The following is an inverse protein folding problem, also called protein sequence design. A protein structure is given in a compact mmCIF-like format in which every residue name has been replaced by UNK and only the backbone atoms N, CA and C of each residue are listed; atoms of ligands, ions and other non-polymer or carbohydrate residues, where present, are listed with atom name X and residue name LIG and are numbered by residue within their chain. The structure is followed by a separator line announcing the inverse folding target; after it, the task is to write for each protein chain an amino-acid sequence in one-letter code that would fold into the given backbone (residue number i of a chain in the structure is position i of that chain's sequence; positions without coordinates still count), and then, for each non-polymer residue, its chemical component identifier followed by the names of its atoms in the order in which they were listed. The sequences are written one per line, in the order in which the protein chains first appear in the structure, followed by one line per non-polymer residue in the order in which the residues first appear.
data_IF_197838203894
#
_entry.id   IF_197838203894
#
_cell.length_a   1.000
_cell.length_b   1.000
_cell.length_c   1.000
_cell.angle_alpha   90.00
_cell.angle_beta   90.00
_cell.angle_gamma   90.00
#
_symmetry.space_group_name_H-M   'P 1'
#
loop_
_entity.id
_entity.type
_entity.pdbx_description
1 polymer ?
#
# COMPACT_ATOMS: atom_id res chain seq x y z
N UNK A 1 -4.63 18.27 -4.21
CA UNK A 1 -3.04 17.26 -4.83
C UNK A 1 -3.25 16.02 -5.31
N UNK A 2 -2.54 15.03 -5.64
CA UNK A 2 -2.13 13.64 -5.92
C UNK A 2 -2.05 12.94 -4.48
N UNK A 3 -2.47 11.59 -4.60
CA UNK A 3 -1.71 11.21 -3.34
C UNK A 3 -0.41 11.23 -2.67
N UNK A 4 -0.25 11.00 -1.45
CA UNK A 4 1.14 11.57 -1.27
C UNK A 4 1.79 10.41 -1.03
N UNK A 5 3.84 10.34 -1.15
CA UNK A 5 4.25 9.22 -1.14
C UNK A 5 4.15 8.61 0.54
N UNK A 6 3.82 9.88 1.64
CA UNK A 6 3.50 9.16 3.13
C UNK A 6 2.42 8.44 2.92
N UNK A 7 1.15 8.75 1.98
CA UNK A 7 -0.16 7.64 2.23
C UNK A 7 0.34 6.57 1.94
N UNK A 8 1.45 6.36 0.52
CA UNK A 8 1.68 5.06 0.24
C UNK A 8 2.70 4.40 1.36
N UNK A 9 3.77 5.05 1.96
CA UNK A 9 4.25 4.20 2.82
C UNK A 9 3.36 3.49 3.90
N UNK A 10 2.11 4.47 4.42
CA UNK A 10 1.54 4.39 5.54
C UNK A 10 0.42 3.30 4.82
N UNK A 11 0.37 2.83 3.81
CA UNK A 11 -0.35 1.54 3.43
C UNK A 11 0.55 0.32 3.28
N UNK A 12 2.15 0.69 3.07
CA UNK A 12 3.04 -0.42 2.85
C UNK A 12 3.20 -0.85 4.61
N UNK A 13 3.31 -0.05 5.05
CA UNK A 13 3.45 -0.08 6.76
C UNK A 13 2.60 -1.23 7.21
N UNK A 14 0.89 -0.61 7.23
CA UNK A 14 0.12 -1.43 7.11
C UNK A 14 -0.34 -2.90 7.06
N UNK A 15 0.23 -2.63 5.93
CA UNK A 15 0.25 -4.17 5.28
C UNK A 15 1.34 -5.18 6.31
N UNK A 16 2.31 -4.53 6.39
CA UNK A 16 3.09 -4.92 7.22
C UNK A 16 3.10 -5.69 8.19
N UNK A 17 2.46 -4.69 9.22
CA UNK A 17 1.67 -4.78 10.62
C UNK A 17 0.85 -5.96 10.27
N UNK A 18 -0.27 -6.30 9.40
CA UNK A 18 -1.21 -7.21 9.19
C UNK A 18 -0.79 -8.41 8.64
N UNK A 19 0.71 -8.64 7.94
CA UNK A 19 1.71 -9.61 8.27
C UNK A 19 1.84 -10.53 9.43
N UNK A 20 1.52 -9.77 10.71
CA UNK A 20 2.21 -10.11 11.85
C UNK A 20 0.86 -10.19 12.94
N UNK A 21 -0.08 -10.11 12.48
CA UNK A 21 -1.42 -10.02 13.12
C UNK A 21 -2.46 -10.72 12.52
N UNK A 22 -2.98 -10.39 10.98
CA UNK A 22 -3.82 -10.67 10.58
C UNK A 22 -3.99 -12.06 9.64
N UNK A 23 -2.94 -13.07 10.08
CA UNK A 23 -2.69 -14.73 9.71
C UNK A 23 -1.98 -14.66 8.84
N UNK A 24 -1.11 -13.75 8.75
CA UNK A 24 0.28 -13.56 7.65
C UNK A 24 -0.18 -13.60 6.40
N UNK A 25 -1.17 -12.88 6.56
CA UNK A 25 -1.44 -11.79 4.86
C UNK A 25 -0.59 -10.94 4.08
N UNK A 26 0.42 -11.33 3.22
CA UNK A 26 1.06 -10.25 2.64
C UNK A 26 0.39 -9.32 1.62
N UNK A 27 -0.56 -9.26 1.36
CA UNK A 27 -1.69 -8.97 0.32
C UNK A 27 -2.40 -7.91 0.95
N UNK A 28 -2.53 -6.17 1.03
CA UNK A 28 -3.48 -5.87 1.38
C UNK A 28 -4.15 -4.75 0.50
N UNK A 29 -5.60 -4.58 0.71
CA UNK A 29 -6.46 -3.93 -0.67
C UNK A 29 -6.88 -2.20 0.19
N UNK A 30 -6.61 -1.35 -0.30
CA UNK A 30 -6.87 0.04 -0.12
C UNK A 30 -7.47 0.78 -0.52
N UNK A 31 -8.73 1.34 -0.48
CA UNK A 31 -9.24 2.74 -0.92
C UNK A 31 -8.77 3.98 -0.68
N UNK A 32 -8.25 4.80 -1.41
CA UNK A 32 -7.82 6.33 -1.55
C UNK A 32 -8.49 7.26 -1.98
N UNK A 33 -9.14 8.04 -1.45
CA UNK A 33 -9.94 9.03 -1.89
C UNK A 33 -8.91 10.31 -2.31
N UNK A 34 -9.19 10.63 -3.73
CA UNK A 34 -8.90 11.82 -5.02
C UNK A 34 -9.79 12.75 -4.14
N UNK A 35 -10.41 12.89 -3.38
CA UNK A 35 -11.50 14.49 -2.97
C UNK A 35 -10.24 15.02 -2.39
N UNK A 36 -10.39 16.48 -2.38
CA UNK A 36 -9.24 17.76 -1.48
C UNK A 36 -11.12 18.62 -1.20
N UNK A 37 -10.92 19.42 0.30
CA UNK A 37 -11.15 20.07 0.24
C UNK A 37 -11.47 21.36 -1.29
N UNK A 38 -12.71 21.95 -1.63
CA UNK A 38 -12.54 22.44 -2.85
C UNK A 38 -12.26 22.12 -4.33
N UNK A 39 -12.01 20.79 -4.01
CA UNK A 39 -11.80 20.10 -5.44
C UNK A 39 -13.22 20.08 -6.51
N UNK A 40 -13.73 20.75 -7.13
CA UNK A 40 -15.06 20.49 -7.80
C UNK A 40 -14.47 19.00 -8.53
N UNK A 41 -13.83 18.90 -9.20
CA UNK A 41 -13.63 17.61 -10.07
C UNK A 41 -12.24 17.40 -10.05
N UNK A 42 -12.68 15.74 -10.30
CA UNK A 42 -11.44 14.84 -10.50
C UNK A 42 -10.68 14.73 -11.75
N UNK A 43 -9.82 14.88 -12.41
CA UNK A 43 -9.36 14.75 -13.40
C UNK A 43 -8.58 13.53 -14.12
N UNK A 44 -8.11 12.78 -15.04
CA UNK A 44 -8.04 12.25 -15.62
C UNK A 44 -6.13 11.99 -15.59
N UNK A 45 -5.61 13.75 -15.68
CA UNK A 45 -4.56 13.21 -14.94
C UNK A 45 -3.92 13.33 -13.86
N UNK A 46 -5.17 13.41 -12.96
CA UNK A 46 -4.05 13.40 -11.21
C UNK A 46 -4.59 11.98 -10.92
N UNK A 47 -5.33 11.34 -11.73
CA UNK A 47 -5.73 9.86 -11.37
C UNK A 47 -4.46 9.42 -12.29
N UNK A 48 -4.01 9.86 -13.25
CA UNK A 48 -2.91 9.13 -13.88
C UNK A 48 -1.48 9.37 -12.79
N UNK A 49 -1.35 10.27 -12.38
CA UNK A 49 -0.29 10.68 -11.56
C UNK A 49 -0.07 10.34 -10.51
N UNK A 50 -1.39 10.16 -9.72
CA UNK A 50 -1.82 8.52 -8.36
C UNK A 50 -1.35 7.51 -8.72
N UNK A 51 -1.71 7.15 -10.21
CA UNK A 51 -1.28 5.21 -10.44
C UNK A 51 0.52 5.41 -11.04
N UNK A 52 0.56 6.16 -11.03
CA UNK A 52 2.32 6.44 -11.68
C UNK A 52 3.04 6.49 -10.28
N UNK A 53 2.60 7.25 -9.43
CA UNK A 53 2.70 7.47 -7.76
C UNK A 53 3.09 5.63 -7.14
N UNK A 54 2.17 5.22 -7.21
CA UNK A 54 2.06 3.53 -6.62
C UNK A 54 2.65 2.85 -7.27
N UNK A 55 2.93 3.04 -8.78
CA UNK A 55 3.87 1.94 -9.62
C UNK A 55 5.02 2.05 -9.31
N UNK A 56 5.17 3.37 -9.41
CA UNK A 56 6.45 4.06 -8.69
C UNK A 56 7.65 3.07 -7.54
N UNK A 57 6.43 2.45 -6.64
CA UNK A 57 6.70 1.46 -5.42
C UNK A 57 6.15 0.13 -5.80
N UNK A 58 6.24 -0.23 -7.16
CA UNK A 58 5.86 -1.32 -7.37
C UNK A 58 4.43 -1.97 -6.83
N UNK A 59 3.38 -1.01 -6.74
CA UNK A 59 1.88 -0.86 -5.50
C UNK A 59 1.12 -1.34 -7.44
N UNK A 60 0.32 -2.04 -7.16
CA UNK A 60 -1.06 -2.01 -8.28
C UNK A 60 -2.02 -0.89 -7.93
N UNK A 61 -2.71 0.01 -8.90
CA UNK A 61 -3.51 0.93 -8.49
C UNK A 61 -4.33 1.07 -9.61
N UNK A 62 -5.38 1.07 -9.83
CA UNK A 62 -6.57 1.73 -10.56
C UNK A 62 -7.66 2.22 -9.99
N UNK A 63 -8.07 2.98 -10.70
CA UNK A 63 -9.37 4.39 -10.54
C UNK A 63 -10.43 3.45 -10.06
N UNK A 64 -10.86 3.31 -8.99
CA UNK A 64 -12.45 3.30 -8.76
C UNK A 64 -12.89 4.13 -8.17
N UNK A 65 -14.21 4.91 -8.77
CA UNK A 65 -15.39 5.99 -8.28
C UNK A 65 -14.85 6.94 -8.32
N UNK A 66 -14.41 7.91 -7.11
CA UNK A 66 -13.69 9.36 -6.88
C UNK A 66 -12.46 9.32 -5.87
N UNK A 67 -11.70 7.89 -6.20
CA UNK A 67 -10.71 7.26 -5.38
C UNK A 67 -9.85 6.79 -6.69
N UNK A 68 -8.63 5.78 -5.49
CA UNK A 68 -7.93 4.64 -6.01
C UNK A 68 -8.30 3.48 -5.27
N UNK A 69 -8.81 2.02 -6.03
CA UNK A 69 -8.07 1.06 -5.41
C UNK A 69 -7.02 0.47 -5.50
N UNK A 70 -6.53 0.42 -4.39
CA UNK A 70 -4.59 0.21 -4.12
C UNK A 70 -4.24 -0.96 -3.35
N UNK A 71 -3.80 -2.19 -4.39
CA UNK A 71 -3.45 -3.33 -3.79
C UNK A 71 -1.67 -3.42 -3.43
N UNK A 72 -1.51 -3.58 -2.30
CA UNK A 72 0.08 -3.49 -1.83
C UNK A 72 0.61 -5.18 -2.11
N UNK A 73 1.24 -5.55 -2.42
CA UNK A 73 2.04 -7.10 -2.22
C UNK A 73 3.26 -6.53 -1.55
N UNK A 74 3.32 -7.45 -0.59
CA UNK A 74 4.73 -7.30 0.41
C UNK A 74 6.19 -8.05 -0.60
N UNK A 75 5.50 -9.07 -1.21
CA UNK A 75 6.15 -9.74 -2.42
C UNK A 75 7.21 -9.12 -3.22
N UNK A 76 6.21 -8.32 -4.26
CA UNK A 76 6.77 -7.17 -5.30
C UNK A 76 6.69 -5.95 -5.41
N UNK A 77 6.60 -5.38 -4.18
CA UNK A 77 6.59 -3.52 -3.76
C UNK A 77 8.13 -3.76 -3.39
N UNK A 78 8.25 -2.42 -3.79
CA UNK A 78 9.58 -1.86 -3.43
C UNK A 78 9.25 -1.48 -2.06
N UNK A 79 9.96 -1.58 -0.61
CA UNK A 79 10.61 -1.12 0.72
C UNK A 79 11.25 0.17 0.80
N UNK A 80 11.26 1.11 1.21
CA UNK A 80 12.33 1.69 1.78
C UNK A 80 13.29 0.93 2.63
N UNK A 81 14.20 1.77 3.31
CA UNK A 81 14.89 1.01 4.58
C UNK A 81 14.12 0.82 5.65
N UNK A 82 13.55 1.43 6.50
CA UNK A 82 12.48 1.27 7.50
C UNK A 82 11.54 0.26 7.49
N UNK A 83 11.02 0.38 5.99
CA UNK A 83 10.07 -0.53 6.06
C UNK A 83 10.34 -2.01 5.93
N UNK A 84 11.76 -2.07 5.06
CA UNK A 84 12.75 -3.27 5.29
C UNK A 84 12.51 -4.06 6.03
N UNK A 85 12.96 -3.35 7.10
CA UNK A 85 13.37 -3.49 8.79
C UNK A 85 12.25 -4.01 9.43
N UNK A 86 10.75 -3.75 9.38
CA UNK A 86 9.61 -3.79 9.74
C UNK A 86 9.28 -5.16 9.23
N UNK A 87 9.23 -5.21 7.71
CA UNK A 87 9.27 -6.83 7.15
C UNK A 87 9.94 -7.89 7.88
N UNK A 88 11.11 -7.53 8.02
CA UNK A 88 11.80 -8.60 8.75
C UNK A 88 11.23 -8.69 9.90
N UNK A 89 11.01 -8.25 10.62
CA UNK A 89 10.93 -8.38 12.17
C UNK A 89 9.19 -9.16 12.11
N UNK A 90 8.14 -8.74 11.07
CA UNK A 90 7.28 -9.07 11.03
C UNK A 90 7.03 -10.28 10.46
N UNK A 91 7.55 -10.97 9.58
CA UNK A 91 7.62 -12.18 9.03
C UNK A 91 8.26 -13.21 9.42
N UNK A 92 9.77 -13.07 10.76
CA UNK A 92 9.94 -13.38 11.97
C UNK A 92 9.11 -13.92 12.79
N UNK A 93 7.94 -12.91 13.11
CA UNK A 93 7.18 -13.17 13.99
C UNK A 93 6.14 -13.84 13.11
N UNK A 94 5.69 -13.71 12.02
CA UNK A 94 5.03 -14.58 11.59
C UNK A 94 5.33 -16.35 11.37
N UNK A 95 6.32 -16.29 11.09
CA UNK A 95 7.10 -17.73 10.94
C UNK A 95 7.13 -18.54 12.29
N UNK A 96 7.14 -17.95 13.67
CA UNK A 96 7.19 -18.45 14.71
C UNK A 96 5.79 -18.46 15.13
N UNK A 97 4.58 -17.66 14.83
CA UNK A 97 3.79 -17.85 15.85
C UNK A 97 2.81 -18.92 14.83
N UNK A 98 2.67 -18.63 13.13
CA UNK A 98 1.79 -19.52 12.71
C UNK A 98 2.28 -20.69 11.50
N UNK A 99 4.66 -20.62 11.49
CA UNK A 99 4.52 -21.25 11.08
C UNK A 99 5.21 -21.39 9.49
N UNK A 100 5.68 -21.83 8.85
CA UNK A 100 5.95 -21.49 7.52
C UNK A 100 4.94 -21.94 6.41
N UNK A 101 3.58 -21.58 6.74
CA UNK A 101 2.15 -21.18 5.83
C UNK A 101 2.46 -19.97 4.75
N UNK A 102 3.48 -19.33 4.71
CA UNK A 102 3.94 -18.18 3.56
C UNK A 102 4.50 -18.67 2.11
#
# INVERSE_FOLDING_TARGET
MSISMQQIDSCIETTINRLSSEAGTMVSNFYLDLRSPGRQRITEKLVEQSIDLCRSRGIYAEREGNGLLVRVDLRTCYLNPGQAEMFNIAIGYTRSVHGNHL
#
